data_IF_099269924677
#
_entry.id   IF_099269924677
#
_cell.length_a   1.000
_cell.length_b   1.000
_cell.length_c   1.000
_cell.angle_alpha   90.00
_cell.angle_beta   90.00
_cell.angle_gamma   90.00
#
_symmetry.space_group_name_H-M   'P 1'
#
loop_
_entity.id
_entity.type
_entity.pdbx_description
1 polymer ?
#
# COMPACT_ATOMS: atom_id res chain seq x y z
N UNK A 1 -15.53 68.54 -4.58
CA UNK A 1 -14.01 67.73 -4.09
C UNK A 1 -13.08 66.87 -4.42
N UNK A 2 -12.81 68.14 -5.50
CA UNK A 2 -11.46 69.21 -5.41
C UNK A 2 -10.29 68.09 -5.26
N UNK A 3 -9.30 68.13 -5.88
CA UNK A 3 -8.29 68.54 -6.99
C UNK A 3 -7.76 67.92 -7.91
N UNK A 4 -7.35 67.81 -8.34
CA UNK A 4 -6.41 68.42 -10.10
C UNK A 4 -5.48 68.87 -9.92
N UNK A 5 -4.57 68.77 -10.70
CA UNK A 5 -4.53 69.24 -11.91
C UNK A 5 -3.08 68.56 -12.85
N UNK A 6 -2.99 68.46 -14.50
CA UNK A 6 -2.52 68.98 -15.40
C UNK A 6 -1.23 69.08 -15.66
N UNK A 7 -0.76 68.85 -16.94
CA UNK A 7 -0.74 69.18 -18.02
C UNK A 7 0.03 70.70 -18.63
N UNK A 8 0.50 70.20 -19.57
CA UNK A 8 1.41 70.88 -20.90
C UNK A 8 2.26 72.21 -20.55
N UNK A 9 3.38 72.85 -21.41
CA UNK A 9 3.88 73.26 -22.15
C UNK A 9 4.41 74.77 -21.46
N UNK A 10 4.88 75.95 -22.27
CA UNK A 10 5.63 75.80 -23.62
C UNK A 10 7.05 76.51 -23.54
N UNK A 11 7.80 76.76 -24.48
CA UNK A 11 8.92 77.85 -24.97
C UNK A 11 9.17 78.83 -23.96
N UNK A 12 10.57 79.75 -23.96
CA UNK A 12 10.65 80.25 -25.05
C UNK A 12 12.73 80.42 -25.11
N UNK A 13 13.57 80.66 -26.02
CA UNK A 13 13.51 81.04 -27.36
C UNK A 13 14.54 82.52 -26.84
N UNK A 14 15.99 81.97 -27.60
CA UNK A 14 16.94 83.34 -28.22
C UNK A 14 17.30 84.69 -27.14
N UNK A 15 18.60 84.95 -27.86
CA UNK A 15 19.91 84.80 -28.99
C UNK A 15 21.12 85.49 -28.64
N UNK A 16 22.02 85.35 -29.66
CA UNK A 16 22.89 86.62 -29.38
C UNK A 16 24.42 85.77 -30.36
N UNK A 17 24.48 86.15 -31.56
CA UNK A 17 25.74 86.09 -32.67
C UNK A 17 27.36 85.95 -32.34
N UNK A 18 27.23 85.18 -33.46
CA UNK A 18 28.27 85.43 -34.20
C UNK A 18 29.96 85.89 -34.13
N UNK A 19 31.38 85.02 -33.87
CA UNK A 19 32.84 85.58 -35.03
C UNK A 19 33.34 83.73 -35.04
N UNK A 20 33.36 83.81 -36.70
CA UNK A 20 33.79 83.05 -37.00
C UNK A 20 35.41 82.74 -37.13
N UNK A 21 35.76 81.42 -37.39
CA UNK A 21 37.34 80.69 -37.56
C UNK A 21 38.85 81.26 -37.00
N UNK A 22 39.46 80.20 -36.60
CA UNK A 22 41.11 79.40 -37.48
C UNK A 22 41.23 78.39 -37.30
N UNK A 23 41.51 78.02 -38.24
CA UNK A 23 42.32 76.49 -38.26
C UNK A 23 43.39 75.69 -37.66
N UNK A 24 43.03 74.80 -37.15
CA UNK A 24 44.00 73.55 -36.39
C UNK A 24 43.92 72.27 -36.82
N UNK A 25 45.36 72.03 -37.95
CA UNK A 25 45.04 70.85 -38.44
C UNK A 25 44.90 69.49 -37.15
N UNK A 26 44.39 68.57 -37.54
CA UNK A 26 43.99 67.40 -36.31
C UNK A 26 45.37 66.55 -36.86
N UNK A 27 46.75 66.06 -36.50
CA UNK A 27 47.42 65.21 -36.24
C UNK A 27 46.82 63.78 -36.35
N UNK A 28 47.03 62.74 -37.43
CA UNK A 28 47.01 61.52 -37.11
C UNK A 28 47.22 60.66 -36.34
N UNK A 29 46.79 60.29 -35.00
CA UNK A 29 47.52 59.58 -33.99
C UNK A 29 47.90 57.79 -34.57
N UNK A 30 49.01 57.60 -34.52
CA UNK A 30 49.35 56.28 -35.08
C UNK A 30 48.60 55.26 -33.81
N UNK A 31 48.07 54.56 -33.99
CA UNK A 31 47.65 53.02 -33.70
C UNK A 31 48.60 52.37 -32.83
N UNK A 32 48.71 52.39 -31.53
CA UNK A 32 49.93 51.48 -30.93
C UNK A 32 49.24 49.59 -31.03
N UNK A 33 49.81 49.05 -32.05
CA UNK A 33 49.35 47.45 -32.21
C UNK A 33 49.66 46.79 -30.55
N UNK A 34 48.64 47.01 -29.81
CA UNK A 34 48.93 45.64 -28.55
C UNK A 34 49.14 44.66 -29.07
N UNK A 35 49.96 43.85 -28.85
CA UNK A 35 49.68 42.13 -29.05
C UNK A 35 49.54 41.43 -27.59
N UNK A 36 47.87 41.26 -28.16
CA UNK A 36 47.21 40.55 -27.09
C UNK A 36 48.22 38.64 -27.04
N UNK A 37 48.30 38.35 -25.79
CA UNK A 37 49.18 36.88 -25.40
C UNK A 37 47.73 36.40 -24.51
N UNK A 38 47.83 35.07 -25.23
CA UNK A 38 47.08 33.98 -23.96
C UNK A 38 47.00 34.55 -22.58
N UNK A 39 45.81 34.44 -21.89
CA UNK A 39 45.50 34.46 -20.61
C UNK A 39 44.99 32.96 -20.03
N UNK A 40 45.43 32.70 -18.69
CA UNK A 40 44.50 31.50 -17.89
C UNK A 40 43.43 31.76 -17.75
N UNK A 41 43.07 33.22 -17.20
CA UNK A 41 42.00 33.40 -17.05
C UNK A 41 40.90 32.96 -17.59
N UNK A 42 41.07 32.96 -18.99
CA UNK A 42 40.42 32.38 -20.32
C UNK A 42 40.19 31.49 -20.32
N UNK A 43 40.06 30.18 -19.30
CA UNK A 43 39.94 28.73 -19.29
C UNK A 43 38.63 28.99 -17.76
N UNK A 44 38.82 30.03 -17.30
CA UNK A 44 37.60 30.29 -16.22
C UNK A 44 36.00 29.91 -17.50
N UNK A 45 36.49 30.93 -18.48
CA UNK A 45 34.87 31.55 -19.36
C UNK A 45 35.05 30.18 -20.14
N UNK A 46 35.93 29.62 -20.62
CA UNK A 46 36.13 28.28 -21.60
C UNK A 46 36.87 27.03 -21.22
N UNK A 47 36.00 26.31 -20.92
CA UNK A 47 37.05 25.18 -19.90
C UNK A 47 37.55 24.58 -20.82
N UNK A 48 37.43 24.47 -21.90
CA UNK A 48 37.36 22.97 -23.02
C UNK A 48 39.01 24.36 -24.03
N UNK A 49 39.44 25.02 -23.16
CA UNK A 49 40.47 26.00 -24.04
C UNK A 49 41.51 26.19 -22.85
N UNK A 50 43.13 25.79 -23.51
CA UNK A 50 43.93 25.88 -22.98
C UNK A 50 45.25 26.13 -23.86
N UNK A 51 46.87 26.56 -23.28
CA UNK A 51 47.63 27.38 -23.92
C UNK A 51 47.96 26.55 -25.19
N UNK A 52 48.62 27.19 -26.36
CA UNK A 52 48.95 26.58 -27.48
C UNK A 52 50.23 26.03 -27.48
N UNK A 53 51.04 25.28 -28.02
CA UNK A 53 52.18 24.78 -27.97
C UNK A 53 52.92 25.64 -29.62
N UNK A 54 52.07 26.37 -30.21
CA UNK A 54 52.74 27.11 -30.92
C UNK A 54 53.57 28.68 -30.54
N UNK A 55 52.99 28.86 -29.25
CA UNK A 55 53.29 29.90 -28.70
C UNK A 55 52.33 30.91 -28.02
N UNK A 56 52.93 32.33 -27.74
CA UNK A 56 51.74 33.40 -26.71
C UNK A 56 50.72 33.35 -27.31
N UNK A 57 51.17 33.40 -28.92
CA UNK A 57 49.76 34.07 -29.41
C UNK A 57 49.00 33.25 -29.99
N UNK A 58 48.62 32.15 -29.30
CA UNK A 58 47.54 30.58 -30.03
C UNK A 58 47.13 30.64 -28.69
N UNK A 59 45.82 30.01 -29.02
CA UNK A 59 45.21 29.43 -28.22
C UNK A 59 44.52 27.57 -28.37
N UNK A 60 44.93 26.64 -27.89
CA UNK A 60 44.16 25.57 -28.36
C UNK A 60 42.73 24.87 -28.05
N UNK A 61 42.23 24.44 -28.82
CA UNK A 61 40.53 23.75 -28.45
C UNK A 61 40.98 22.83 -28.03
N UNK A 62 40.58 21.56 -27.10
CA UNK A 62 40.40 20.65 -26.94
C UNK A 62 39.30 20.07 -27.57
N UNK A 63 38.27 20.72 -28.03
CA UNK A 63 37.02 20.08 -28.71
C UNK A 63 37.43 20.23 -30.51
N UNK A 64 38.20 20.98 -30.94
CA UNK A 64 38.63 21.34 -32.30
C UNK A 64 39.73 20.64 -32.83
N UNK A 65 40.39 20.32 -31.97
CA UNK A 65 42.03 19.86 -31.50
C UNK A 65 42.78 20.77 -32.34
N UNK A 66 42.50 22.04 -32.54
CA UNK A 66 42.93 23.22 -33.38
C UNK A 66 43.71 24.27 -32.89
N UNK A 67 44.65 25.16 -33.12
CA UNK A 67 45.47 26.64 -32.65
C UNK A 67 44.19 27.29 -32.90
N UNK A 68 43.92 28.26 -32.26
CA UNK A 68 43.56 29.56 -32.76
C UNK A 68 44.10 30.59 -32.45
N UNK A 69 44.28 31.16 -33.51
CA UNK A 69 45.62 32.67 -33.60
C UNK A 69 44.46 33.59 -32.60
N UNK A 70 45.13 34.21 -31.54
CA UNK A 70 44.45 35.61 -30.70
C UNK A 70 44.74 36.96 -31.15
N UNK A 71 45.07 37.39 -32.53
CA UNK A 71 45.99 38.39 -32.86
C UNK A 71 44.60 39.36 -32.54
N UNK A 72 43.76 39.33 -32.21
CA UNK A 72 42.78 40.26 -31.27
C UNK A 72 41.76 39.87 -29.97
N UNK A 73 42.59 39.00 -29.03
CA UNK A 73 42.38 38.84 -27.74
C UNK A 73 41.34 37.71 -28.16
N UNK A 74 40.46 37.86 -26.99
CA UNK A 74 39.47 37.23 -26.66
C UNK A 74 38.10 36.96 -28.24
N UNK A 75 38.05 38.17 -28.93
CA UNK A 75 36.93 38.44 -30.14
C UNK A 75 37.13 37.05 -30.81
N UNK A 76 38.79 36.54 -31.05
CA UNK A 76 38.64 35.71 -32.22
C UNK A 76 38.18 34.32 -31.34
N UNK A 77 38.76 34.20 -29.86
CA UNK A 77 37.81 32.86 -29.49
C UNK A 77 36.58 33.18 -29.20
N UNK A 78 35.44 33.92 -29.71
CA UNK A 78 34.30 34.21 -29.26
C UNK A 78 33.77 33.64 -30.97
N UNK A 79 34.22 34.11 -31.87
CA UNK A 79 34.51 33.80 -33.54
C UNK A 79 34.95 32.01 -33.54
N UNK A 80 35.48 31.65 -32.57
CA UNK A 80 35.75 29.59 -33.03
C UNK A 80 34.55 29.31 -32.39
N UNK A 81 34.23 29.50 -30.95
CA UNK A 81 32.55 29.03 -30.64
C UNK A 81 31.27 29.39 -31.29
N UNK A 82 31.38 30.34 -32.32
CA UNK A 82 30.00 30.32 -33.38
C UNK A 82 30.45 30.07 -34.52
N UNK A 83 31.61 28.61 -34.63
CA UNK A 83 32.17 28.29 -35.78
C UNK A 83 31.43 27.07 -35.83
N UNK A 84 30.67 26.74 -36.84
CA UNK A 84 30.24 25.25 -37.28
C UNK A 84 30.76 24.16 -37.32
N UNK A 85 31.97 24.40 -37.05
CA UNK A 85 32.99 22.67 -36.37
C UNK A 85 32.91 23.25 -35.41
N UNK A 86 32.78 23.93 -34.62
CA UNK A 86 33.17 24.15 -33.05
C UNK A 86 32.38 23.30 -32.41
N UNK A 87 30.96 23.85 -32.80
CA UNK A 87 29.55 23.97 -32.39
C UNK A 87 29.13 22.22 -32.15
N UNK A 88 29.17 21.99 -33.34
CA UNK A 88 29.13 20.69 -33.99
C UNK A 88 29.96 19.51 -32.91
N UNK A 89 30.97 19.53 -32.99
CA UNK A 89 32.00 19.03 -31.67
C UNK A 89 31.64 19.16 -30.49
N UNK A 90 31.53 20.54 -29.98
CA UNK A 90 30.97 20.52 -28.36
C UNK A 90 29.79 19.83 -28.26
N UNK A 91 28.79 19.84 -29.35
CA UNK A 91 27.77 19.01 -29.01
C UNK A 91 28.13 17.58 -28.75
N UNK A 92 28.62 17.22 -29.82
CA UNK A 92 29.01 15.53 -29.94
C UNK A 92 29.61 15.27 -28.56
N UNK A 93 31.03 15.86 -27.88
CA UNK A 93 31.72 15.43 -26.67
C UNK A 93 30.55 15.66 -25.36
N UNK A 94 29.96 16.84 -25.37
CA UNK A 94 29.14 17.17 -24.00
C UNK A 94 27.40 16.04 -24.20
N UNK A 95 27.71 15.60 -25.23
CA UNK A 95 26.28 14.63 -25.13
C UNK A 95 26.19 13.44 -25.04
N UNK A 96 28.12 12.82 -24.92
CA UNK A 96 28.77 11.32 -25.23
C UNK A 96 28.41 11.51 -23.41
N UNK A 97 27.57 10.21 -22.70
CA UNK A 97 27.53 9.54 -21.47
C UNK A 97 28.53 9.30 -20.96
N UNK A 98 29.04 9.87 -19.78
CA UNK A 98 30.44 9.36 -19.03
C UNK A 98 30.23 7.49 -18.65
N UNK A 99 31.41 7.49 -19.12
CA UNK A 99 31.51 5.72 -18.67
C UNK A 99 31.01 5.39 -16.80
N UNK A 100 30.64 6.49 -15.86
CA UNK A 100 30.40 6.50 -14.20
C UNK A 100 28.96 6.51 -14.81
N UNK A 101 28.27 7.45 -15.71
CA UNK A 101 27.28 7.77 -15.85
C UNK A 101 26.49 6.38 -16.46
N UNK A 102 27.08 5.46 -17.01
CA UNK A 102 26.60 4.19 -17.78
C UNK A 102 26.41 3.28 -16.39
N UNK A 103 27.51 3.00 -15.77
CA UNK A 103 27.94 1.98 -14.33
C UNK A 103 26.57 2.11 -13.78
N UNK A 104 26.57 3.28 -13.27
CA UNK A 104 25.38 3.94 -12.28
C UNK A 104 24.44 3.51 -12.83
N UNK A 105 23.81 3.76 -14.33
CA UNK A 105 22.96 3.21 -14.70
C UNK A 105 22.70 1.47 -14.64
N UNK A 106 23.54 0.81 -14.63
CA UNK A 106 23.57 -0.80 -14.65
C UNK A 106 23.38 -0.96 -13.06
N UNK A 107 23.74 -0.54 -12.07
CA UNK A 107 23.58 -0.47 -10.75
C UNK A 107 22.03 -0.37 -10.74
N UNK A 108 21.94 0.39 -11.24
CA UNK A 108 20.29 1.06 -11.01
C UNK A 108 19.41 -0.05 -11.09
N UNK A 109 19.91 -0.47 -12.51
CA UNK A 109 18.75 -1.68 -12.68
C UNK A 109 18.37 -2.88 -12.22
N UNK A 110 19.51 -3.14 -11.62
CA UNK A 110 19.94 -3.96 -11.08
C UNK A 110 19.01 -4.07 -9.70
N UNK A 111 19.21 -3.04 -9.03
CA UNK A 111 17.98 -2.33 -7.80
C UNK A 111 17.12 -2.62 -7.72
N UNK A 112 16.41 -2.07 -8.99
CA UNK A 112 14.91 -1.54 -9.38
C UNK A 112 14.36 -3.27 -9.46
N UNK A 113 15.08 -3.91 -9.98
CA UNK A 113 14.52 -5.33 -10.18
C UNK A 113 14.63 -6.16 -9.30
N UNK A 114 15.79 -6.18 -8.05
CA UNK A 114 15.80 -6.75 -6.73
C UNK A 114 13.99 -6.26 -5.96
N UNK A 115 13.90 -4.72 -6.14
CA UNK A 115 12.73 -4.60 -5.36
C UNK A 115 11.49 -5.17 -6.08
N UNK A 116 11.15 -5.31 -7.12
CA UNK A 116 10.16 -5.86 -7.96
C UNK A 116 10.38 -7.44 -7.60
N UNK A 117 11.77 -8.07 -7.57
CA UNK A 117 11.54 -9.59 -6.74
C UNK A 117 11.01 -9.75 -5.56
N UNK A 118 10.87 -8.61 -5.10
CA UNK A 118 10.85 -8.63 -3.33
C UNK A 118 9.06 -8.31 -3.02
N UNK A 119 8.88 -7.47 -3.38
CA UNK A 119 7.05 -7.03 -4.16
C UNK A 119 6.48 -8.28 -4.63
N UNK A 120 7.16 -9.35 -5.83
CA UNK A 120 5.90 -10.34 -6.17
C UNK A 120 6.20 -11.83 -5.30
N UNK A 121 7.53 -11.73 -4.14
CA UNK A 121 7.49 -12.55 -3.45
C UNK A 121 6.72 -12.22 -2.11
N UNK A 122 6.25 -10.65 -1.98
CA UNK A 122 5.27 -10.65 -0.77
C UNK A 122 4.10 -10.70 -1.41
N UNK A 123 3.76 -10.36 -2.54
CA UNK A 123 2.14 -11.09 -3.03
C UNK A 123 1.91 -11.91 -3.52
N UNK A 124 3.03 -13.20 -3.16
CA UNK A 124 2.28 -14.68 -3.57
C UNK A 124 2.37 -15.37 -2.23
N UNK A 125 3.33 -14.55 -0.91
CA UNK A 125 3.02 -15.19 0.10
C UNK A 125 1.91 -15.15 0.75
N UNK A 126 0.97 -13.56 0.46
CA UNK A 126 0.07 -13.07 0.66
C UNK A 126 -1.36 -13.58 -0.18
N UNK A 127 -1.10 -14.00 -1.40
CA UNK A 127 -1.94 -14.83 -1.92
C UNK A 127 -2.40 -15.79 -1.23
N UNK A 128 -1.29 -16.73 -1.34
CA UNK A 128 -1.75 -17.97 -0.64
C UNK A 128 -2.03 -18.12 0.57
N UNK A 129 -1.66 -17.04 1.59
CA UNK A 129 -1.49 -17.36 2.65
C UNK A 129 -0.53 -18.21 3.56
N UNK A 130 0.36 -17.66 2.91
CA UNK A 130 1.76 -18.51 3.59
C UNK A 130 2.21 -17.64 5.00
N UNK A 131 2.62 -18.45 5.71
CA UNK A 131 3.10 -18.22 7.21
C UNK A 131 4.79 -17.31 7.05
N UNK A 132 4.71 -16.30 7.37
CA UNK A 132 5.72 -15.29 7.27
C UNK A 132 7.22 -16.03 7.13
N UNK A 133 7.00 -16.54 8.90
CA UNK A 133 8.59 -17.25 8.84
C UNK A 133 8.90 -18.35 7.64
N UNK A 134 8.57 -18.52 6.89
CA UNK A 134 9.37 -19.19 5.45
C UNK A 134 10.44 -18.05 5.09
N UNK A 135 10.12 -17.27 5.16
CA UNK A 135 10.74 -16.12 4.23
C UNK A 135 12.14 -16.26 5.15
N UNK A 136 12.76 -16.95 6.27
CA UNK A 136 13.87 -16.97 7.03
C UNK A 136 14.51 -17.94 6.00
N UNK A 137 13.94 -18.89 4.83
CA UNK A 137 14.12 -19.85 4.00
C UNK A 137 14.20 -19.69 2.89
N UNK A 138 13.21 -18.96 2.41
CA UNK A 138 13.12 -18.66 0.66
C UNK A 138 14.26 -17.93 0.20
N UNK A 139 14.35 -16.73 0.74
CA UNK A 139 15.81 -16.38 -0.04
C UNK A 139 17.46 -16.84 -0.02
N UNK A 140 17.41 -17.87 1.26
CA UNK A 140 18.95 -18.69 1.33
C UNK A 140 18.74 -19.59 -0.14
N UNK A 141 17.12 -20.26 -0.31
CA UNK A 141 16.75 -21.37 -1.18
C UNK A 141 17.15 -20.88 -2.35
N UNK A 142 16.54 -19.56 -2.86
CA UNK A 142 16.97 -18.99 -4.27
C UNK A 142 18.06 -18.84 -4.18
N UNK A 143 18.89 -18.26 -3.57
CA UNK A 143 20.55 -18.53 -4.07
C UNK A 143 20.89 -19.52 -4.05
N UNK A 144 20.40 -20.73 -3.46
CA UNK A 144 21.17 -22.08 -3.80
C UNK A 144 20.59 -22.42 -5.05
N UNK A 145 19.66 -22.15 -5.39
CA UNK A 145 19.24 -22.56 -6.72
C UNK A 145 19.80 -21.81 -7.82
N UNK A 146 19.20 -20.61 -7.87
CA UNK A 146 20.03 -19.38 -8.85
C UNK A 146 21.14 -18.82 -8.64
N UNK A 147 22.16 -19.20 -8.96
CA UNK A 147 23.88 -19.32 -8.79
C UNK A 147 24.38 -18.28 -9.43
N UNK A 148 23.68 -18.31 -10.71
CA UNK A 148 24.22 -17.22 -12.07
C UNK A 148 23.43 -15.86 -11.97
N UNK A 149 22.14 -15.78 -10.97
CA UNK A 149 21.31 -14.45 -11.00
C UNK A 149 21.62 -13.79 -9.83
N UNK A 150 22.70 -12.22 -10.74
CA UNK A 150 22.96 -11.11 -9.58
C UNK A 150 21.64 -11.07 -9.08
N UNK A 151 20.56 -10.72 -9.55
CA UNK A 151 19.08 -10.47 -8.66
C UNK A 151 18.97 -11.11 -7.31
N UNK A 152 18.83 -12.94 -7.64
CA UNK A 152 18.63 -13.80 -6.60
C UNK A 152 19.93 -13.57 -5.52
N UNK A 153 20.93 -13.48 -5.96
CA UNK A 153 22.19 -13.03 -4.86
C UNK A 153 21.51 -12.09 -4.12
N UNK A 154 21.07 -10.68 -4.69
CA UNK A 154 20.99 -9.78 -4.13
C UNK A 154 19.74 -9.93 -3.60
N UNK A 155 18.77 -10.75 -3.26
CA UNK A 155 17.50 -10.51 -2.70
C UNK A 155 18.54 -10.64 -0.99
N UNK A 156 17.48 -10.07 -0.45
CA UNK A 156 17.43 -9.52 1.04
C UNK A 156 16.13 -9.34 1.85
N UNK A 157 15.21 -10.61 1.98
CA UNK A 157 14.24 -10.32 2.72
C UNK A 157 13.97 -11.52 3.85
N UNK A 158 13.95 -11.51 4.81
CA UNK A 158 13.64 -11.93 6.27
C UNK A 158 12.34 -11.63 6.36
N UNK A 159 11.78 -12.44 7.68
CA UNK A 159 9.94 -12.20 7.95
C UNK A 159 9.84 -10.71 8.27
N UNK A 160 10.81 -10.11 8.86
CA UNK A 160 10.91 -8.90 9.28
C UNK A 160 9.99 -7.44 8.26
N UNK A 161 11.33 -7.77 7.57
CA UNK A 161 11.52 -6.93 6.10
C UNK A 161 9.68 -7.25 5.40
N UNK A 162 9.32 -8.68 5.28
CA UNK A 162 8.33 -9.33 4.25
C UNK A 162 7.44 -8.81 5.27
N UNK A 163 7.20 -8.64 6.50
CA UNK A 163 6.05 -7.94 7.14
C UNK A 163 6.09 -6.63 6.86
N UNK A 164 6.85 -6.20 6.81
CA UNK A 164 6.82 -4.20 6.50
C UNK A 164 6.49 -4.25 5.34
N UNK A 165 7.15 -5.25 4.40
CA UNK A 165 6.97 -4.71 3.16
C UNK A 165 5.10 -5.01 2.72
N UNK A 166 4.67 -6.14 3.04
CA UNK A 166 3.15 -6.47 3.13
C UNK A 166 2.45 -5.40 3.82
N UNK A 167 2.91 -4.68 5.00
CA UNK A 167 2.08 -3.94 5.62
C UNK A 167 2.02 -2.47 5.60
N UNK A 168 2.72 -1.83 4.96
CA UNK A 168 3.43 -0.37 4.69
C UNK A 168 3.47 -0.05 3.50
N UNK A 169 3.76 -1.17 2.62
CA UNK A 169 3.76 -0.77 1.07
C UNK A 169 2.58 -1.21 0.33
N UNK A 170 2.83 -2.77 0.41
CA UNK A 170 1.40 -3.65 -0.73
C UNK A 170 -0.15 -3.23 -0.05
N UNK A 171 -0.28 -3.03 1.16
CA UNK A 171 -1.22 -2.70 1.84
C UNK A 171 -1.68 -1.71 2.44
N UNK A 172 -0.79 -0.98 2.16
CA UNK A 172 -1.24 0.24 2.23
C UNK A 172 -1.82 1.08 0.87
N UNK A 173 -0.85 0.08 -0.32
CA UNK A 173 -1.62 0.88 -1.56
C UNK A 173 -2.97 0.03 -1.64
N UNK A 174 -2.81 -0.98 -1.55
CA UNK A 174 -3.83 -1.65 -1.32
C UNK A 174 -5.02 -0.87 -0.67
N UNK A 175 -4.55 -0.55 0.42
CA UNK A 175 -6.09 0.07 1.43
C UNK A 175 -6.13 1.99 0.66
N UNK A 176 -5.61 2.73 0.37
CA UNK A 176 -5.51 3.45 -0.67
C UNK A 176 -6.43 2.98 -2.20
N UNK A 177 -6.01 2.37 -3.03
CA UNK A 177 -6.68 2.10 -3.64
C UNK A 177 -8.78 1.83 -3.26
N UNK A 178 -8.75 0.90 -2.23
CA UNK A 178 -9.69 0.29 -2.22
C UNK A 178 -10.56 1.76 -1.99
N UNK A 179 -10.40 2.56 -1.01
CA UNK A 179 -10.85 3.96 -0.51
C UNK A 179 -10.90 5.10 -1.87
N UNK A 180 -10.12 4.83 -3.07
CA UNK A 180 -10.60 5.66 -4.33
C UNK A 180 -11.90 4.87 -4.85
N UNK A 181 -12.28 3.43 -4.93
CA UNK A 181 -12.80 2.63 -5.17
C UNK A 181 -14.45 3.06 -4.75
N UNK A 182 -14.33 3.21 -3.15
CA UNK A 182 -15.46 3.35 -2.34
C UNK A 182 -15.32 5.17 -2.56
N UNK A 183 -14.77 5.92 -2.52
CA UNK A 183 -15.06 7.09 -3.54
C UNK A 183 -15.88 7.47 -4.15
N UNK A 184 -15.99 6.31 -5.48
CA UNK A 184 -16.68 6.60 -6.79
C UNK A 184 -17.56 5.85 -6.84
N UNK A 185 -17.47 4.60 -6.19
CA UNK A 185 -18.56 3.64 -6.51
C UNK A 185 -19.63 3.55 -5.69
N UNK A 186 -20.69 2.82 -5.43
CA UNK A 186 -22.05 2.73 -4.58
C UNK A 186 -21.33 1.12 -3.98
N UNK A 187 -21.50 0.87 -2.70
CA UNK A 187 -21.00 -0.49 -2.23
C UNK A 187 -22.08 -0.51 -0.81
N UNK A 188 -21.75 -1.89 -0.07
CA UNK A 188 -22.56 -2.45 0.78
C UNK A 188 -21.45 -2.91 2.08
N UNK A 189 -21.96 -2.45 2.91
CA UNK A 189 -20.96 -2.64 4.11
C UNK A 189 -21.37 -3.86 4.53
N UNK A 190 -20.46 -4.57 5.08
CA UNK A 190 -20.95 -5.97 5.81
C UNK A 190 -19.97 -5.58 7.06
N UNK A 191 -20.69 -5.88 8.29
CA UNK A 191 -19.85 -5.76 9.98
C UNK A 191 -20.56 -6.64 10.24
N UNK A 192 -19.28 -7.66 11.27
CA UNK A 192 -19.05 -8.70 12.01
C UNK A 192 -18.31 -7.87 13.57
N UNK A 193 -18.92 -8.01 14.80
CA UNK A 193 -18.26 -8.03 15.92
C UNK A 193 -17.02 -9.45 16.19
N UNK A 194 -16.11 -9.10 16.58
CA UNK A 194 -15.03 -10.31 16.79
C UNK A 194 -14.16 -9.40 18.00
N UNK A 195 -14.47 -10.73 19.17
CA UNK A 195 -13.85 -10.77 20.53
C UNK A 195 -11.95 -11.23 20.05
N UNK A 196 -11.11 -10.73 20.34
CA UNK A 196 -9.23 -11.46 19.30
C UNK A 196 -9.18 -11.75 20.95
N UNK A 197 -8.01 -12.72 20.56
CA UNK A 197 -7.37 -13.53 22.26
C UNK A 197 -6.47 -12.79 23.03
N UNK A 198 -6.77 -11.30 22.50
CA UNK A 198 -6.14 -10.64 24.42
C UNK A 198 -7.18 -9.94 24.48
N UNK A 199 -8.45 -10.74 24.13
CA UNK A 199 -10.20 -9.79 25.00
C UNK A 199 -10.48 -8.49 24.38
N UNK A 200 -9.51 -8.25 23.01
CA UNK A 200 -10.11 -6.56 22.74
C UNK A 200 -11.12 -7.30 21.86
N UNK A 201 -12.12 -6.23 21.83
CA UNK A 201 -13.42 -6.25 20.72
C UNK A 201 -13.26 -5.54 19.62
N UNK A 202 -13.00 -6.32 18.33
CA UNK A 202 -13.29 -5.39 17.58
C UNK A 202 -14.15 -5.48 16.18
N UNK A 203 -14.51 -4.52 15.62
CA UNK A 203 -15.90 -4.50 14.27
C UNK A 203 -15.26 -4.78 13.03
N UNK A 204 -15.61 -5.91 12.58
CA UNK A 204 -14.69 -5.80 11.46
C UNK A 204 -15.40 -5.28 10.15
N UNK A 205 -15.27 -4.69 9.37
CA UNK A 205 -15.52 -4.38 8.04
C UNK A 205 -15.70 -5.10 6.73
N UNK A 206 -16.15 -5.64 6.28
CA UNK A 206 -15.55 -5.51 4.24
C UNK A 206 -17.08 -4.48 3.44
N UNK A 207 -16.36 -4.65 2.64
CA UNK A 207 -17.21 -3.48 1.45
C UNK A 207 -17.45 -4.15 0.34
N UNK A 208 -18.48 -4.58 -0.10
CA UNK A 208 -19.30 -5.47 -1.20
C UNK A 208 -19.05 -4.30 -2.44
N UNK A 209 -18.31 -4.83 -3.46
CA UNK A 209 -18.86 -3.54 -4.69
C UNK A 209 -18.80 -4.28 -5.93
N UNK A 210 -19.58 -4.06 -6.89
CA UNK A 210 -19.54 -4.04 -8.31
C UNK A 210 -18.48 -3.08 -8.74
N UNK A 211 -17.46 -3.78 -9.99
CA UNK A 211 -16.61 -3.35 -10.62
C UNK A 211 -16.86 -4.26 -11.92
N UNK A 212 -16.92 -3.70 -13.14
CA UNK A 212 -17.51 -3.99 -14.15
C UNK A 212 -18.08 -5.17 -14.21
N UNK A 213 -19.42 -5.32 -13.79
CA UNK A 213 -20.35 -6.10 -13.59
C UNK A 213 -20.41 -7.54 -12.62
N UNK A 214 -19.08 -7.33 -12.23
CA UNK A 214 -18.37 -8.44 -11.34
C UNK A 214 -18.75 -7.65 -9.52
N UNK A 215 -19.07 -8.50 -8.82
CA UNK A 215 -19.02 -8.28 -7.43
C UNK A 215 -18.04 -9.09 -6.87
N UNK A 216 -17.79 -8.15 -6.09
CA UNK A 216 -16.21 -8.15 -5.32
C UNK A 216 -16.18 -7.87 -4.20
N UNK A 217 -15.71 -8.65 -2.59
CA UNK A 217 -15.97 -8.48 -1.96
C UNK A 217 -14.35 -8.22 -1.14
N UNK A 218 -14.33 -6.57 -0.63
CA UNK A 218 -12.87 -6.01 0.04
C UNK A 218 -12.47 -6.19 1.81
N UNK A 219 -12.10 -6.93 2.42
CA UNK A 219 -11.69 -6.49 3.56
C UNK A 219 -10.86 -5.19 3.43
N UNK A 220 -12.10 -4.25 4.39
CA UNK A 220 -12.26 -2.77 4.50
C UNK A 220 -10.94 -2.61 6.04
N UNK A 221 -11.70 -3.14 6.96
CA UNK A 221 -10.45 -2.44 8.18
C UNK A 221 -11.25 -3.27 9.20
N UNK A 222 -10.62 -3.34 10.25
CA UNK A 222 -10.53 -3.97 11.74
C UNK A 222 -10.47 -2.40 12.48
N UNK A 223 -11.71 -1.89 13.25
CA UNK A 223 -11.88 -1.03 13.99
C UNK A 223 -12.15 -1.98 15.58
N UNK A 224 -11.00 -0.98 16.37
CA UNK A 224 -11.21 -1.62 17.95
C UNK A 224 -12.28 -0.54 18.62
N UNK A 225 -13.15 -1.69 19.29
CA UNK A 225 -14.26 -1.09 20.06
C UNK A 225 -14.20 -1.52 21.55
N UNK A 226 -14.35 -0.18 22.03
CA UNK A 226 -14.34 -0.44 23.73
C UNK A 226 -15.50 -0.41 24.07
N UNK A 227 -16.68 -0.10 23.57
CA UNK A 227 -17.96 0.24 23.86
C UNK A 227 -18.93 -0.44 22.78
N UNK A 228 -19.67 -1.59 22.64
CA UNK A 228 -19.83 -2.18 21.72
C UNK A 228 -21.42 -1.44 21.22
N UNK A 229 -22.07 -0.42 21.88
CA UNK A 229 -23.13 0.47 21.72
C UNK A 229 -23.25 0.60 20.43
N UNK A 230 -24.33 0.56 19.73
CA UNK A 230 -24.97 1.51 18.59
C UNK A 230 -25.07 2.86 17.95
N UNK A 231 -24.08 3.61 18.60
CA UNK A 231 -24.04 4.64 18.57
C UNK A 231 -22.43 4.42 18.77
N UNK A 232 -21.77 4.06 19.87
CA UNK A 232 -20.41 3.91 19.49
C UNK A 232 -19.80 3.43 18.30
N UNK A 233 -20.34 2.49 18.15
CA UNK A 233 -20.47 1.66 16.47
C UNK A 233 -20.34 2.56 15.79
N UNK A 234 -21.59 3.64 15.25
CA UNK A 234 -21.92 4.05 14.23
C UNK A 234 -20.88 5.37 14.26
N UNK A 235 -20.11 5.99 15.47
CA UNK A 235 -19.65 6.93 15.33
C UNK A 235 -17.95 6.23 15.07
N UNK A 236 -17.57 5.35 15.96
CA UNK A 236 -16.57 5.02 14.55
C UNK A 236 -16.79 4.69 13.55
N UNK A 237 -17.56 4.30 12.63
CA UNK A 237 -17.69 3.81 11.05
C UNK A 237 -17.86 5.81 10.58
N UNK A 238 -18.58 6.68 11.02
CA UNK A 238 -18.55 7.32 10.59
C UNK A 238 -16.85 8.73 10.73
N UNK A 239 -16.58 8.32 11.81
CA UNK A 239 -15.13 9.14 12.11
C UNK A 239 -14.52 8.42 10.78
N UNK A 240 -14.23 6.66 10.50
CA UNK A 240 -13.85 6.32 9.43
C UNK A 240 -13.42 6.80 8.04
N UNK A 241 -14.61 6.85 7.58
CA UNK A 241 -15.50 7.20 6.57
C UNK A 241 -15.12 9.14 6.42
N UNK A 242 -15.01 9.76 7.50
CA UNK A 242 -14.75 11.36 7.11
C UNK A 242 -13.15 11.16 7.13
N UNK A 243 -12.52 10.44 8.24
CA UNK A 243 -11.02 10.49 7.82
C UNK A 243 -10.63 10.54 6.57
N UNK A 244 -11.18 9.21 6.13
CA UNK A 244 -11.26 8.99 4.53
C UNK A 244 -11.85 9.75 2.97
N UNK A 245 -12.40 10.70 3.93
CA UNK A 245 -13.46 11.65 2.51
C UNK A 245 -13.99 10.74 1.89
N UNK A 246 -14.49 9.49 2.13
CA UNK A 246 -15.60 8.85 1.86
C UNK A 246 -17.18 9.31 1.79
N UNK A 247 -17.70 9.76 0.64
CA UNK A 247 -19.39 10.28 0.97
C UNK A 247 -20.04 8.88 1.08
N UNK A 248 -20.05 8.01 2.27
CA UNK A 248 -20.91 7.07 2.43
C UNK A 248 -22.37 7.43 2.48
N UNK A 249 -22.83 8.61 2.88
CA UNK A 249 -23.93 8.91 2.83
C UNK A 249 -24.90 8.59 1.72
N UNK A 250 -24.44 9.17 0.33
CA UNK A 250 -24.50 8.92 -0.85
C UNK A 250 -24.16 7.41 -1.43
N UNK A 251 -22.93 7.06 -1.04
CA UNK A 251 -22.69 5.61 -1.82
C UNK A 251 -22.92 4.53 -1.22
N UNK A 252 -22.79 4.49 0.38
CA UNK A 252 -23.26 3.18 0.96
C UNK A 252 -24.99 3.04 0.79
N UNK A 253 -24.92 1.63 0.32
CA UNK A 253 -26.92 1.51 -0.55
C UNK A 253 -27.16 0.30 0.14
N UNK A 254 -25.85 -0.21 1.16
CA UNK A 254 -26.62 -1.57 1.87
C UNK A 254 -26.03 -1.61 3.33
N UNK A 255 -26.41 -2.20 4.15
CA UNK A 255 -25.76 -2.61 5.36
C UNK A 255 -25.88 -3.61 5.79
N UNK A 256 -25.20 -4.66 5.98
CA UNK A 256 -25.22 -6.42 6.85
C UNK A 256 -24.66 -6.51 7.51
N UNK A 257 -25.46 -6.77 8.63
CA UNK A 257 -24.74 -7.63 10.03
C UNK A 257 -25.64 -8.65 10.68
N UNK A 258 -24.97 -9.04 12.04
CA UNK A 258 -25.82 -10.35 12.94
C UNK A 258 -26.74 -9.52 13.32
N UNK A 259 -27.77 -10.30 14.19
CA UNK A 259 -28.77 -9.72 14.44
C UNK A 259 -29.15 -8.77 15.83
N UNK A 260 -27.84 -8.80 16.05
CA UNK A 260 -28.12 -8.40 17.60
C UNK A 260 -28.50 -7.08 17.70
N UNK A 261 -29.23 -6.75 18.75
CA UNK A 261 -29.99 -5.38 18.57
C UNK A 261 -29.13 -4.10 18.64
N UNK A 262 -27.85 -3.88 19.19
CA UNK A 262 -27.02 -3.05 19.04
C UNK A 262 -26.83 -2.74 17.41
N UNK A 263 -26.70 -3.75 16.66
CA UNK A 263 -26.23 -3.71 15.15
C UNK A 263 -27.32 -3.77 14.41
N UNK A 264 -28.77 -4.49 14.66
CA UNK A 264 -29.93 -4.28 13.45
C UNK A 264 -31.00 -4.48 14.59
N UNK A 265 -31.23 -3.86 15.40
CA UNK A 265 -32.13 -2.83 16.44
C UNK A 265 -33.28 -2.27 15.70
N UNK A 266 -34.28 -1.98 16.09
CA UNK A 266 -35.43 -1.03 15.52
C UNK A 266 -34.39 0.45 15.98
N UNK A 267 -34.45 1.01 17.38
CA UNK A 267 -34.20 2.06 17.63
C UNK A 267 -32.66 1.62 17.95
N UNK A 268 -32.01 3.01 18.43
CA UNK A 268 -30.65 2.95 19.01
C UNK A 268 -29.59 2.08 18.51
N UNK A 269 -29.40 1.18 17.31
CA UNK A 269 -28.69 0.72 16.43
C UNK A 269 -27.58 0.90 15.82
N UNK A 270 -26.52 0.64 15.23
CA UNK A 270 -25.61 0.96 13.90
C UNK A 270 -26.47 1.33 12.58
N UNK A 271 -27.34 0.41 12.56
CA UNK A 271 -28.36 0.05 11.66
C UNK A 271 -29.21 1.29 11.22
N UNK A 272 -29.91 1.38 12.70
CA UNK A 272 -30.86 2.54 12.49
C UNK A 272 -30.18 4.48 12.33
N UNK A 273 -29.16 4.19 12.78
CA UNK A 273 -28.58 5.48 12.82
C UNK A 273 -27.74 5.82 11.39
N UNK A 274 -27.30 4.44 10.66
CA UNK A 274 -26.92 4.23 9.75
C UNK A 274 -27.93 4.84 8.58
N UNK A 275 -29.33 4.32 8.63
CA UNK A 275 -30.43 4.67 7.99
C UNK A 275 -30.91 6.12 7.49
N UNK A 276 -30.80 6.82 8.87
CA UNK A 276 -30.77 8.17 9.34
C UNK A 276 -29.84 9.02 8.34
N UNK A 277 -28.99 8.39 8.28
CA UNK A 277 -27.82 9.38 7.00
C UNK A 277 -27.77 8.68 5.77
N UNK A 278 -28.20 7.49 5.59
CA UNK A 278 -28.07 6.99 4.14
C UNK A 278 -29.88 6.67 4.17
N UNK A 279 -30.89 7.06 3.81
CA UNK A 279 -32.40 6.99 3.45
C UNK A 279 -32.67 6.54 3.00
N UNK A 280 -32.01 5.77 1.80
CA UNK A 280 -31.99 4.53 0.68
C UNK A 280 -31.16 3.08 1.13
N UNK A 281 -30.42 2.91 2.25
CA UNK A 281 -29.82 1.93 2.51
C UNK A 281 -30.55 0.45 2.99
N UNK A 282 -30.83 -0.42 2.22
CA UNK A 282 -30.84 -1.61 2.09
C UNK A 282 -30.42 -2.50 3.49
N UNK A 283 -31.46 -2.87 4.22
CA UNK A 283 -30.72 -3.68 5.77
C UNK A 283 -30.79 -5.37 5.58
N UNK A 284 -29.96 -5.54 5.75
CA UNK A 284 -30.06 -6.98 5.81
C UNK A 284 -29.25 -7.83 7.26
N UNK A 285 -30.11 -8.86 7.77
CA UNK A 285 -29.51 -9.47 8.72
C UNK A 285 -28.70 -10.65 8.12
N UNK A 286 -28.15 -10.92 9.26
CA UNK A 286 -27.48 -12.27 8.98
C UNK A 286 -28.17 -13.71 8.89
N UNK A 287 -28.25 -13.81 7.36
CA UNK A 287 -28.92 -15.29 7.15
C UNK A 287 -28.52 -16.51 7.90
N UNK A 288 -27.35 -16.54 8.47
CA UNK A 288 -26.61 -17.62 9.17
C UNK A 288 -26.96 -17.62 10.73
N UNK A 289 -26.93 -16.60 11.01
CA UNK A 289 -27.63 -15.98 12.54
C UNK A 289 -29.00 -16.54 12.47
N UNK A 290 -29.99 -15.62 11.54
CA UNK A 290 -31.47 -16.42 11.20
C UNK A 290 -31.92 -17.59 11.52
N UNK A 291 -31.19 -18.23 10.36
CA UNK A 291 -31.35 -19.83 10.43
C UNK A 291 -30.90 -20.66 12.17
N UNK A 292 -29.86 -20.13 12.23
CA UNK A 292 -29.20 -20.30 13.67
C UNK A 292 -30.67 -20.30 14.71
N UNK A 293 -31.01 -19.06 14.95
CA UNK A 293 -32.11 -18.67 15.72
C UNK A 293 -33.23 -19.34 15.61
N UNK A 294 -33.85 -20.01 14.39
CA UNK A 294 -34.74 -20.67 13.59
C UNK A 294 -34.70 -22.23 14.25
N UNK A 295 -33.33 -22.56 13.86
CA UNK A 295 -33.32 -23.70 14.85
C UNK A 295 -33.21 -23.95 16.43
N UNK A 296 -32.34 -23.00 16.69
CA UNK A 296 -32.46 -22.81 18.41
C UNK A 296 -34.29 -22.69 18.88
N UNK A 297 -34.86 -22.42 18.66
CA UNK A 297 -36.14 -21.79 18.82
C UNK A 297 -36.97 -23.53 18.51
N UNK A 298 -36.91 -24.01 17.52
CA UNK A 298 -37.35 -24.99 17.02
C UNK A 298 -36.92 -26.53 18.19
N UNK A 299 -35.47 -26.28 18.58
CA UNK A 299 -34.90 -27.48 19.21
C UNK A 299 -35.38 -27.23 20.91
N UNK A 300 -35.80 -26.19 21.50
CA UNK A 300 -36.28 -25.65 22.35
C UNK A 300 -37.69 -26.73 22.44
N UNK A 301 -38.50 -26.87 21.55
CA UNK A 301 -39.71 -27.64 21.81
C UNK A 301 -39.58 -29.16 21.54
N UNK A 302 -38.87 -29.35 21.59
CA UNK A 302 -38.09 -31.06 21.43
C UNK A 302 -38.07 -31.14 22.91
N UNK A 303 -37.77 -32.33 23.37
CA UNK A 303 -37.68 -32.80 24.55
C UNK A 303 -35.95 -32.46 25.18
N UNK A 304 -35.83 -31.71 26.26
CA UNK A 304 -34.34 -31.22 26.78
C UNK A 304 -33.40 -32.43 27.00
N UNK A 305 -34.19 -33.51 27.14
CA UNK A 305 -33.45 -35.02 27.90
C UNK A 305 -32.82 -35.44 26.48
N UNK A 306 -32.62 -35.27 25.05
CA UNK A 306 -31.95 -35.72 24.66
C UNK A 306 -30.22 -34.79 24.73
N UNK A 307 -30.34 -33.95 24.25
CA UNK A 307 -29.01 -32.64 24.33
C UNK A 307 -28.28 -33.16 25.52
N UNK A 308 -29.11 -33.08 26.51
CA UNK A 308 -28.66 -33.17 28.31
C UNK A 308 -27.79 -34.90 28.28
N UNK A 309 -28.58 -35.68 27.82
CA UNK A 309 -27.62 -36.95 27.56
C UNK A 309 -26.59 -36.94 27.02
N UNK A 310 -26.76 -36.23 25.42
CA UNK A 310 -25.43 -35.52 24.75
C UNK A 310 -24.22 -34.94 25.45
N UNK A 311 -24.56 -34.07 26.59
CA UNK A 311 -23.25 -33.39 27.31
C UNK A 311 -22.97 -34.11 28.21
N UNK A 312 -23.95 -35.17 29.42
CA UNK A 312 -23.89 -35.50 30.16
C UNK A 312 -23.02 -36.88 29.74
N UNK A 313 -22.67 -37.26 28.75
CA UNK A 313 -21.61 -38.44 27.71
C UNK A 313 -20.65 -37.54 27.76
N UNK A 314 -20.72 -36.57 26.65
CA UNK A 314 -19.68 -35.69 26.96
C UNK A 314 -18.77 -35.69 28.18
N UNK A 315 -19.34 -35.03 28.92
CA UNK A 315 -18.82 -35.02 30.17
C UNK A 315 -18.07 -36.21 31.02
N UNK A 316 -19.12 -36.92 31.11
CA UNK A 316 -18.36 -37.89 31.07
C UNK A 316 -16.84 -38.61 31.28
N UNK A 317 -16.87 -38.92 29.53
CA UNK A 317 -15.13 -38.94 29.18
C UNK A 317 -14.49 -37.52 29.44
N UNK A 318 -15.00 -36.35 29.39
CA UNK A 318 -13.93 -35.37 29.02
C UNK A 318 -12.45 -35.48 29.75
N UNK A 319 -12.92 -35.83 31.00
CA UNK A 319 -12.15 -35.06 32.11
C UNK A 319 -11.21 -36.08 32.63
N UNK A 320 -12.06 -37.22 31.58
CA UNK A 320 -10.78 -39.14 32.60
C UNK A 320 -9.94 -39.23 31.51
N UNK A 321 -8.84 -39.82 31.16
CA UNK A 321 -7.99 -40.53 30.28
C UNK A 321 -7.97 -41.62 30.27
N UNK A 322 -8.26 -42.21 31.55
CA UNK A 322 -8.48 -43.82 32.05
C UNK A 322 -9.92 -43.89 31.67
N UNK A 323 -10.78 -43.71 31.71
CA UNK A 323 -12.47 -43.48 31.07
C UNK A 323 -12.71 -43.59 29.26
N UNK A 324 -11.45 -42.85 28.77
CA UNK A 324 -11.55 -42.76 27.47
C UNK A 324 -10.93 -43.93 26.83
N UNK A 325 -9.64 -44.45 27.48
CA UNK A 325 -8.82 -45.68 27.08
C UNK A 325 -10.04 -46.53 27.29
N UNK A 326 -10.82 -47.21 28.50
CA UNK A 326 -12.13 -48.31 28.63
C UNK A 326 -12.24 -48.32 27.74
N UNK A 327 -13.33 -47.17 27.07
CA UNK A 327 -14.36 -47.22 26.56
C UNK A 327 -13.78 -47.33 24.62
N UNK A 328 -12.47 -47.06 24.37
CA UNK A 328 -11.85 -47.72 23.39
C UNK A 328 -12.02 -49.46 23.36
N UNK A 329 -12.11 -50.24 24.17
CA UNK A 329 -12.29 -51.49 24.40
C UNK A 329 -13.81 -51.95 24.13
N UNK A 330 -14.71 -51.00 24.73
CA UNK A 330 -15.79 -51.42 24.39
C UNK A 330 -15.84 -50.49 22.46
N UNK A 331 -15.55 -49.91 22.34
CA UNK A 331 -15.87 -49.84 20.83
C UNK A 331 -14.72 -50.57 19.71
N UNK A 332 -13.89 -51.07 20.06
CA UNK A 332 -13.43 -52.38 19.63
C UNK A 332 -14.32 -53.56 19.27
N UNK A 333 -15.06 -53.94 20.49
CA UNK A 333 -16.00 -55.37 20.70
C UNK A 333 -17.14 -55.06 20.28
N UNK A 334 -17.66 -53.52 19.78
CA UNK A 334 -18.35 -53.50 19.37
C UNK A 334 -18.68 -53.20 17.69
N UNK A 335 -17.42 -53.57 17.68
CA UNK A 335 -16.82 -53.16 15.87
C UNK A 335 -17.37 -51.32 15.73
N UNK A 336 -17.34 -50.68 16.25
CA UNK A 336 -17.73 -49.28 15.37
C UNK A 336 -15.98 -48.74 15.76
N UNK A 337 -15.89 -47.80 15.07
CA UNK A 337 -14.75 -47.06 14.48
C UNK A 337 -14.43 -45.96 15.75
N UNK A 338 -13.33 -46.25 16.24
CA UNK A 338 -12.49 -45.38 17.73
C UNK A 338 -12.64 -44.13 17.99
N UNK A 339 -13.99 -43.18 17.72
CA UNK A 339 -14.38 -42.16 17.74
C UNK A 339 -14.35 -41.19 19.15
N UNK A 340 -13.79 -40.22 19.54
CA UNK A 340 -13.91 -39.29 20.48
C UNK A 340 -15.27 -39.08 20.11
N UNK A 341 -15.96 -39.00 22.00
CA UNK A 341 -17.33 -38.37 21.78
C UNK A 341 -17.11 -36.52 21.54
N UNK A 342 -17.95 -35.96 20.80
CA UNK A 342 -18.15 -34.70 20.83
C UNK A 342 -19.12 -33.87 21.89
N UNK A 343 -18.83 -32.60 21.77
CA UNK A 343 -19.49 -31.68 22.55
C UNK A 343 -20.09 -30.73 21.88
N UNK A 344 -21.47 -30.44 22.15
CA UNK A 344 -22.26 -29.83 21.92
C UNK A 344 -21.69 -28.24 21.65
N UNK A 345 -21.37 -27.41 20.65
CA UNK A 345 -20.64 -25.70 20.98
C UNK A 345 -21.89 -25.11 21.27
N UNK A 346 -21.58 -24.44 22.24
CA UNK A 346 -22.89 -23.66 22.58
C UNK A 346 -23.04 -22.62 21.46
N UNK A 347 -22.54 -21.83 20.73
CA UNK A 347 -21.85 -20.77 19.91
C UNK A 347 -22.72 -21.82 18.35
N UNK A 348 -22.43 -22.71 17.95
CA UNK A 348 -22.51 -22.80 16.43
C UNK A 348 -23.43 -24.45 16.35
N UNK A 349 -24.85 -24.46 15.84
CA UNK A 349 -25.87 -25.34 16.22
C UNK A 349 -25.40 -26.95 15.30
N UNK A 350 -24.82 -26.32 14.01
CA UNK A 350 -24.26 -27.27 13.29
C UNK A 350 -23.52 -28.40 13.90
N UNK A 351 -23.09 -27.97 15.09
CA UNK A 351 -22.12 -29.34 15.87
C UNK A 351 -23.23 -29.57 16.44
N UNK A 352 -24.57 -29.70 17.29
CA UNK A 352 -25.56 -30.57 17.58
C UNK A 352 -25.78 -31.75 16.92
N UNK A 353 -25.64 -31.47 15.56
CA UNK A 353 -26.20 -32.75 14.99
C UNK A 353 -24.90 -33.61 14.79
N UNK A 354 -23.82 -32.95 14.02
CA UNK A 354 -22.64 -33.96 14.54
C UNK A 354 -22.33 -35.06 15.54
N UNK A 355 -22.84 -34.00 17.04
CA UNK A 355 -22.70 -34.57 18.00
C UNK A 355 -23.77 -36.06 18.12
N UNK A 356 -25.07 -35.69 17.93
CA UNK A 356 -25.97 -36.92 17.98
C UNK A 356 -25.79 -37.88 17.12
N UNK A 357 -25.17 -37.82 15.70
CA UNK A 357 -24.68 -38.73 14.69
C UNK A 357 -23.78 -39.40 15.57
N UNK A 358 -22.76 -38.89 16.10
CA UNK A 358 -21.75 -39.31 16.92
C UNK A 358 -22.28 -40.21 18.00
N UNK A 359 -23.26 -39.94 18.73
CA UNK A 359 -23.81 -40.77 19.53
C UNK A 359 -24.77 -42.05 19.06
N UNK A 360 -25.08 -41.35 18.56
CA UNK A 360 -26.12 -42.81 17.21
C UNK A 360 -24.59 -43.80 16.90
N UNK A 361 -23.90 -43.27 16.16
CA UNK A 361 -23.11 -43.93 15.47
C UNK A 361 -22.15 -45.15 16.66
N UNK A 362 -22.32 -44.56 17.62
CA UNK A 362 -21.54 -44.95 19.33
C UNK A 362 -22.32 -45.81 19.76
N UNK A 363 -23.74 -45.86 19.66
CA UNK A 363 -24.67 -45.88 20.83
C UNK A 363 -24.43 -47.38 21.47
N UNK A 364 -24.85 -48.51 20.88
CA UNK A 364 -24.07 -49.82 20.84
C UNK A 364 -23.22 -49.77 21.89
N UNK A 365 -21.60 -49.00 21.78
CA UNK A 365 -20.66 -48.99 22.44
C UNK A 365 -20.83 -48.71 23.76
N UNK A 366 -21.31 -47.81 24.09
CA UNK A 366 -21.83 -46.20 25.25
C UNK A 366 -22.75 -47.42 25.66
N UNK A 367 -24.44 -48.31 25.04
CA UNK A 367 -24.69 -48.85 26.07
C UNK A 367 -24.43 -49.86 26.85
N UNK A 368 -23.23 -50.49 25.90
CA UNK A 368 -22.26 -51.79 26.93
C UNK A 368 -21.68 -51.27 28.36
N UNK A 369 -20.81 -50.42 27.47
CA UNK A 369 -19.85 -49.47 28.67
C UNK A 369 -20.83 -48.97 29.65
N UNK A 370 -21.77 -48.30 29.83
CA UNK A 370 -22.40 -47.90 30.66
C UNK A 370 -23.41 -48.97 31.57
N UNK A 371 -23.89 -49.87 30.71
CA UNK A 371 -24.10 -51.11 31.71
C UNK A 371 -22.70 -51.73 31.85
N UNK A 372 -22.01 -51.53 31.96
CA UNK A 372 -20.79 -52.36 32.68
C UNK A 372 -20.50 -51.51 34.55
N UNK A 373 -20.76 -50.23 33.76
CA UNK A 373 -20.11 -49.15 34.70
C UNK A 373 -21.57 -49.20 36.02
N UNK A 374 -22.69 -49.65 35.55
CA UNK A 374 -23.92 -49.55 36.89
C UNK A 374 -23.73 -50.99 37.03
N UNK A 375 -22.95 -51.69 37.06
CA UNK A 375 -22.79 -53.05 37.40
C UNK A 375 -21.73 -52.40 39.03
N UNK A 376 -20.93 -51.94 38.16
CA UNK A 376 -19.87 -51.38 39.24
C UNK A 376 -19.61 -50.28 40.26
N UNK A 377 -20.90 -49.77 40.11
CA UNK A 377 -21.37 -48.86 41.40
C UNK A 377 -22.31 -49.60 41.98
#
# INVERSE_FOLDING_TARGET
>A
MSDNSEIDSDVEMQDLDDVGSVSTRKKKLKSVNYKQIYKKDWEKEWKWLQPSKKGPTFAWCKFCTCDIRIARGKGEIKKHVTSAKHIKLQSTVTSQPSVMSMLTKQTKNVDVKVKEGVLRLAGFMAEHNLPLRLMEHIPPLIKSICTDSEIAKAIKCGRTKMTNVLRNVTGDEGKTQLMDILRTNKFTLIGDESTDRSCSKNLCLVARVVIDFSIKDYFLTLLPVKEATGAALFTLIDDFFKNHNIPYETNCIGFAADGANNMMGANNSLSSRLKEKCPNLFLMKCICHSFHLCASYACEKLPNEVEQLTREVYNFFSNSPKRIDEYKEFQQFANVLPHKILHPSQTRWLSVESVIKRVISQYQALTLYFTEQAFKA
#
